data_IF_238112146978
#
_entry.id   IF_238112146978
#
_cell.length_a   1.000
_cell.length_b   1.000
_cell.length_c   1.000
_cell.angle_alpha   90.00
_cell.angle_beta   90.00
_cell.angle_gamma   90.00
#
_symmetry.space_group_name_H-M   'P 1'
#
loop_
_entity.id
_entity.type
_entity.pdbx_description
1 polymer ?
#
# COMPACT_ATOMS: atom_id res chain seq x y z
N UNK A 1 -27.94 -1.18 -14.33
CA UNK A 1 -28.94 -0.19 -13.56
C UNK A 1 -27.55 0.54 -12.79
N UNK A 2 -27.39 1.83 -13.03
CA UNK A 2 -26.64 2.70 -12.65
C UNK A 2 -26.63 2.99 -10.89
N UNK A 3 -25.83 3.48 -10.35
CA UNK A 3 -25.79 3.39 -8.75
C UNK A 3 -26.04 5.16 -8.61
N UNK A 4 -26.88 5.19 -7.52
CA UNK A 4 -27.12 6.70 -7.12
C UNK A 4 -26.72 6.94 -6.61
N UNK A 5 -26.44 8.39 -6.07
CA UNK A 5 -26.13 9.42 -5.12
C UNK A 5 -26.25 8.88 -3.75
N UNK A 6 -27.43 8.52 -3.50
CA UNK A 6 -28.28 7.59 -2.18
C UNK A 6 -27.62 6.63 -1.94
N UNK A 7 -27.42 5.61 -2.57
CA UNK A 7 -26.65 4.84 -2.70
C UNK A 7 -25.36 4.55 -2.14
N UNK A 8 -24.50 5.67 -2.37
CA UNK A 8 -23.17 6.11 -2.10
C UNK A 8 -23.25 6.68 -1.24
N UNK A 9 -24.20 7.82 -0.47
CA UNK A 9 -24.56 8.19 0.86
C UNK A 9 -24.50 6.86 1.80
N UNK A 10 -25.07 6.43 1.34
CA UNK A 10 -25.95 5.22 2.61
C UNK A 10 -24.04 4.73 2.55
N UNK A 11 -23.37 4.17 1.81
CA UNK A 11 -22.06 3.36 1.80
C UNK A 11 -21.04 3.91 2.13
N UNK A 12 -20.80 5.23 2.41
CA UNK A 12 -19.57 5.68 2.54
C UNK A 12 -18.74 5.25 3.99
N UNK A 13 -19.76 4.81 4.60
CA UNK A 13 -18.56 4.41 6.03
C UNK A 13 -18.06 3.01 5.36
N UNK A 14 -18.78 2.16 4.78
CA UNK A 14 -18.35 0.95 4.31
C UNK A 14 -17.05 0.85 3.67
N UNK A 15 -17.57 1.80 2.55
CA UNK A 15 -16.23 2.49 1.39
C UNK A 15 -14.72 3.30 2.00
N UNK A 16 -15.28 4.10 2.84
CA UNK A 16 -13.83 4.54 3.72
C UNK A 16 -13.14 3.50 4.71
N UNK A 17 -14.09 2.79 5.50
CA UNK A 17 -13.29 1.75 6.12
C UNK A 17 -12.61 0.78 5.34
N UNK A 18 -12.66 0.02 3.90
CA UNK A 18 -12.21 -0.56 3.07
C UNK A 18 -10.94 -0.02 2.87
N UNK A 19 -11.18 1.41 2.23
CA UNK A 19 -9.35 2.36 1.95
C UNK A 19 -8.51 2.14 3.23
N UNK A 20 -9.12 2.16 4.41
CA UNK A 20 -7.95 1.82 5.75
C UNK A 20 -7.66 0.64 6.20
N UNK A 21 -8.50 -0.15 5.95
CA UNK A 21 -7.56 -1.84 5.86
C UNK A 21 -6.25 -1.83 6.44
N UNK A 22 -5.74 -2.54 7.24
CA UNK A 22 -4.40 -2.91 7.20
C UNK A 22 -4.02 -4.27 6.87
N UNK A 23 -2.97 -4.33 6.46
CA UNK A 23 -2.82 -5.88 5.58
C UNK A 23 -1.34 -6.31 6.66
N UNK A 24 -1.37 -7.50 7.17
CA UNK A 24 -0.62 -8.79 7.76
C UNK A 24 0.48 -8.83 6.58
N UNK A 25 1.97 -8.39 6.55
CA UNK A 25 2.71 -9.34 5.63
C UNK A 25 3.33 -10.51 6.24
N UNK A 26 3.84 -11.82 5.95
CA UNK A 26 4.38 -13.11 6.43
C UNK A 26 5.66 -12.26 5.94
N UNK A 27 6.54 -12.03 6.33
CA UNK A 27 8.14 -12.12 6.15
C UNK A 27 8.86 -12.72 6.70
N UNK A 28 10.08 -12.84 6.26
CA UNK A 28 11.46 -13.81 6.70
C UNK A 28 11.49 -12.87 8.34
N UNK A 29 11.38 -11.80 8.75
CA UNK A 29 12.07 -11.21 9.92
C UNK A 29 10.19 -11.37 11.10
N UNK A 30 9.07 -11.69 9.71
CA UNK A 30 8.20 -12.42 11.06
C UNK A 30 6.68 -11.37 10.57
N UNK A 31 5.71 -11.21 11.09
CA UNK A 31 4.48 -10.52 10.84
C UNK A 31 4.57 -9.40 10.80
N UNK A 32 4.59 -8.36 9.51
CA UNK A 32 4.60 -6.79 9.70
C UNK A 32 2.95 -6.49 9.15
N UNK A 33 2.91 -5.09 9.69
CA UNK A 33 1.39 -4.59 9.48
C UNK A 33 1.50 -3.35 8.66
N UNK A 34 1.09 -3.07 7.70
CA UNK A 34 1.26 -2.27 6.49
C UNK A 34 -0.61 -1.77 6.42
N UNK A 35 -0.43 -0.67 6.11
CA UNK A 35 -1.74 -0.01 5.66
C UNK A 35 -2.18 0.20 4.11
N UNK A 36 -3.60 0.41 4.08
CA UNK A 36 -3.64 0.10 2.29
C UNK A 36 -3.48 1.42 2.16
N UNK A 37 -2.38 1.70 0.74
CA UNK A 37 -1.24 2.90 0.53
C UNK A 37 -2.71 3.78 -0.21
N UNK A 38 -2.50 5.21 -0.10
CA UNK A 38 -2.96 6.25 -1.04
C UNK A 38 -2.42 6.65 -2.27
N UNK A 39 -2.94 6.77 -3.09
CA UNK A 39 -2.83 7.84 -4.49
C UNK A 39 -1.44 8.34 -4.38
N UNK A 40 -1.45 9.72 -3.41
CA UNK A 40 -0.39 10.37 -3.45
C UNK A 40 1.09 9.44 -3.17
N UNK A 41 1.15 8.44 -1.87
CA UNK A 41 1.98 7.21 -1.85
C UNK A 41 2.94 7.18 -3.38
N UNK A 42 1.55 6.65 -3.83
CA UNK A 42 2.09 5.53 -5.38
C UNK A 42 2.83 6.43 -5.73
N UNK A 43 1.82 7.87 -6.25
CA UNK A 43 2.56 8.91 -7.27
C UNK A 43 4.00 9.38 -6.61
N UNK A 44 4.48 9.82 -5.50
CA UNK A 44 5.45 9.79 -4.79
C UNK A 44 6.60 9.06 -4.96
N UNK A 45 6.23 7.76 -4.49
CA UNK A 45 7.24 6.53 -4.50
C UNK A 45 7.56 6.36 -6.06
N UNK A 46 6.78 6.61 -7.18
CA UNK A 46 7.09 6.61 -8.53
C UNK A 46 7.77 7.85 -8.94
N UNK A 47 7.69 9.04 -8.77
CA UNK A 47 8.49 9.69 -8.90
C UNK A 47 10.02 9.40 -8.90
N UNK A 48 10.71 8.65 -7.80
CA UNK A 48 12.03 8.85 -7.27
C UNK A 48 12.85 7.65 -8.92
N UNK A 49 13.89 7.97 -8.30
CA UNK A 49 14.64 7.98 -9.58
C UNK A 49 15.58 6.71 -9.42
N UNK A 50 15.52 6.41 -8.06
CA UNK A 50 15.73 4.56 -7.27
C UNK A 50 14.97 5.13 -5.89
N UNK A 51 15.09 3.41 -5.48
CA UNK A 51 14.61 3.57 -3.55
C UNK A 51 13.10 3.56 -3.80
N UNK A 52 12.16 3.60 -5.24
CA UNK A 52 10.61 4.08 -5.33
C UNK A 52 10.24 2.23 -4.02
N UNK A 53 10.90 1.66 -4.03
CA UNK A 53 10.06 0.62 -3.07
C UNK A 53 10.37 0.31 -1.49
N UNK A 54 11.52 0.57 -1.51
CA UNK A 54 12.15 1.09 0.09
C UNK A 54 11.34 2.45 0.62
N UNK A 55 10.66 3.23 -0.02
CA UNK A 55 10.26 4.20 0.09
C UNK A 55 8.67 4.08 0.27
N UNK A 56 8.11 3.43 -0.58
CA UNK A 56 6.94 3.02 -0.64
C UNK A 56 6.71 2.17 0.99
N UNK A 57 7.40 1.51 0.80
CA UNK A 57 7.40 -0.11 2.11
C UNK A 57 7.47 1.09 3.14
N UNK A 58 8.55 1.84 3.64
CA UNK A 58 8.68 2.73 4.86
C UNK A 58 7.48 3.62 5.24
N UNK A 59 6.76 3.86 4.25
CA UNK A 59 5.99 4.81 4.33
C UNK A 59 4.47 4.29 5.02
N UNK A 60 4.43 2.59 3.84
CA UNK A 60 3.38 2.14 4.09
C UNK A 60 2.85 0.98 5.34
N UNK A 61 4.84 0.61 5.88
CA UNK A 61 4.59 -0.25 6.76
C UNK A 61 4.48 0.60 8.28
N UNK A 62 3.47 0.08 8.98
CA UNK A 62 3.07 0.69 10.51
C UNK A 62 3.47 0.47 11.46
N UNK A 63 3.88 -1.27 11.67
CA UNK A 63 4.32 -1.95 12.75
C UNK A 63 4.78 -3.44 12.37
N UNK A 64 6.17 -2.96 12.80
CA UNK A 64 6.94 -2.35 13.46
C UNK A 64 6.97 -1.11 13.20
N UNK A 65 7.56 -0.14 13.72
CA UNK A 65 7.50 1.76 13.77
C UNK A 65 9.06 1.45 12.79
N UNK A 66 9.62 1.26 11.59
CA UNK A 66 10.61 1.14 10.97
C UNK A 66 11.06 2.68 11.09
N UNK A 67 10.99 3.72 11.39
CA UNK A 67 11.65 4.42 11.21
C UNK A 67 11.79 5.54 13.16
N UNK A 68 11.78 4.38 13.73
CA UNK A 68 11.99 4.80 14.80
C UNK A 68 13.43 5.01 14.99
N UNK A 69 14.09 5.72 15.59
CA UNK A 69 15.60 6.54 15.88
C UNK A 69 16.50 5.26 16.43
N UNK A 70 16.08 4.45 17.59
CA UNK A 70 17.03 3.36 17.87
C UNK A 70 17.24 2.40 16.95
N UNK A 71 16.28 2.05 16.30
CA UNK A 71 16.27 0.87 15.21
C UNK A 71 17.29 1.36 14.29
N UNK A 72 16.92 2.56 13.66
CA UNK A 72 17.71 3.07 12.54
C UNK A 72 18.99 3.33 13.09
N UNK A 73 19.58 3.64 14.51
CA UNK A 73 20.74 3.86 14.68
C UNK A 73 21.58 2.72 14.90
N UNK A 74 20.45 1.59 15.61
CA UNK A 74 21.26 0.17 15.27
C UNK A 74 21.95 -0.69 14.29
N UNK A 75 20.91 -0.15 13.18
CA UNK A 75 21.31 -0.67 11.65
C UNK A 75 21.95 0.31 11.03
N UNK A 76 22.70 1.03 11.44
CA UNK A 76 23.57 2.07 11.16
C UNK A 76 23.02 3.02 9.49
N UNK A 77 21.53 3.26 9.33
CA UNK A 77 20.90 4.10 8.62
C UNK A 77 21.81 5.21 8.26
N UNK A 78 21.92 6.30 7.26
CA UNK A 78 22.12 7.00 6.44
C UNK A 78 20.81 8.10 6.42
N UNK A 79 20.02 7.14 5.49
CA UNK A 79 18.37 7.78 5.50
C UNK A 79 17.91 7.17 6.12
N UNK A 80 16.02 7.28 6.15
CA UNK A 80 15.39 6.34 6.87
C UNK A 80 15.36 5.25 5.94
N UNK A 81 15.17 4.87 4.66
CA UNK A 81 14.92 3.94 3.77
C UNK A 81 15.38 3.28 3.86
N UNK A 82 16.95 3.56 4.26
CA UNK A 82 18.08 2.10 4.52
C UNK A 82 17.59 0.96 5.20
N UNK A 83 16.74 1.22 6.02
CA UNK A 83 15.87 0.30 6.73
C UNK A 83 15.20 -0.92 6.11
N UNK A 84 14.98 -0.84 5.69
CA UNK A 84 14.45 -1.84 4.24
C UNK A 84 15.37 -2.27 3.81
N UNK A 85 16.52 -2.44 2.65
CA UNK A 85 17.36 -3.14 2.16
C UNK A 85 18.12 -3.51 3.82
N UNK A 86 18.14 -2.93 5.10
CA UNK A 86 19.18 -3.64 5.56
C UNK A 86 18.41 -4.59 6.54
N UNK A 87 16.81 -4.89 6.36
CA UNK A 87 16.13 -5.80 6.87
C UNK A 87 15.92 -7.14 5.93
N UNK A 88 15.40 -6.96 4.75
CA UNK A 88 14.77 -7.39 3.42
C UNK A 88 15.78 -7.75 2.17
N UNK A 89 15.59 -8.78 2.08
CA UNK A 89 16.42 -8.99 0.54
C UNK A 89 15.95 -7.93 -0.51
N UNK A 90 16.55 -8.19 -2.01
CA UNK A 90 15.66 -7.43 -3.67
C UNK A 90 14.36 -7.86 -3.76
N UNK A 91 14.37 -9.29 -3.47
CA UNK A 91 12.80 -9.99 -3.96
C UNK A 91 12.24 -10.03 -2.87
N UNK A 92 12.02 -9.97 -1.58
CA UNK A 92 11.30 -9.63 -0.58
C UNK A 92 10.48 -8.32 -0.46
N UNK A 93 11.84 -7.36 -0.57
CA UNK A 93 11.06 -6.28 -1.18
C UNK A 93 9.64 -6.07 -2.27
N UNK A 94 10.55 -7.17 -3.08
CA UNK A 94 9.77 -6.73 -4.58
C UNK A 94 8.45 -7.23 -4.19
N UNK A 95 8.26 -8.48 -3.62
CA UNK A 95 7.03 -9.14 -3.47
C UNK A 95 6.24 -8.62 -2.30
N UNK A 96 6.90 -7.83 -1.31
CA UNK A 96 6.00 -6.97 -0.50
C UNK A 96 5.21 -5.60 -0.98
N UNK A 97 6.30 -5.01 -1.73
CA UNK A 97 5.33 -3.74 -2.66
C UNK A 97 4.33 -4.67 -3.37
N UNK A 98 4.11 -5.93 -4.25
CA UNK A 98 3.44 -6.07 -4.75
C UNK A 98 2.31 -6.72 -3.96
N UNK A 99 2.57 -7.16 -3.19
CA UNK A 99 1.50 -7.68 -2.01
C UNK A 99 0.05 -6.27 -2.01
N UNK A 100 1.07 -5.80 -1.17
CA UNK A 100 0.44 -4.27 -0.80
C UNK A 100 -0.45 -3.39 -2.09
N UNK A 101 0.36 -3.37 -3.31
CA UNK A 101 -0.58 -2.67 -4.62
C UNK A 101 -1.80 -4.10 -4.84
N UNK A 102 -1.18 -5.46 -5.01
CA UNK A 102 -2.72 -6.36 -5.01
C UNK A 102 -3.80 -6.07 -4.03
N UNK A 103 -3.69 -5.77 -2.77
CA UNK A 103 -4.78 -5.04 -1.77
C UNK A 103 -5.27 -3.55 -2.21
N UNK A 104 -4.55 -2.84 -2.68
CA UNK A 104 -5.26 -1.42 -3.44
C UNK A 104 -6.05 -1.37 -4.57
N UNK A 105 -5.39 -2.96 -5.03
CA UNK A 105 -6.35 -2.90 -6.66
C UNK A 105 -6.16 -3.00 -7.67
N UNK A 106 -4.52 -2.69 -7.13
CA UNK A 106 -3.70 -2.30 -8.76
C UNK A 106 -3.66 -3.52 -9.71
N UNK A 107 -3.34 -2.97 -10.70
CA UNK A 107 -3.93 -4.15 -11.92
C UNK A 107 -5.34 -5.10 -12.03
N UNK A 108 -6.04 -4.73 -11.20
CA UNK A 108 -7.72 -5.05 -11.29
C UNK A 108 -8.50 -4.23 -12.28
N UNK A 109 -8.94 -5.61 -13.04
CA UNK A 109 -9.29 -4.80 -14.47
C UNK A 109 -10.95 -5.32 -13.97
N UNK A 110 -11.83 -3.66 -14.71
CA UNK A 110 -12.97 -3.52 -15.06
C UNK A 110 -13.79 -4.36 -15.73
N UNK A 111 -14.80 -4.73 -15.30
CA UNK A 111 -15.78 -5.21 -16.85
C UNK A 111 -16.42 -3.91 -17.24
N UNK A 112 -16.57 -4.17 -18.66
CA UNK A 112 -17.34 -2.81 -19.15
C UNK A 112 -18.76 -3.34 -19.91
N UNK A 113 -19.70 -2.07 -19.73
CA UNK A 113 -20.90 -2.79 -20.75
C UNK A 113 -21.36 -1.64 -21.26
N UNK A 114 -22.42 -1.92 -22.56
CA UNK A 114 -22.10 -0.89 -23.30
C UNK A 114 -23.53 0.31 -22.40
N UNK A 115 -23.74 0.91 -22.67
CA UNK A 115 -25.11 2.31 -21.87
C UNK A 115 -26.06 1.39 -21.83
N UNK A 116 -26.42 1.45 -23.26
CA UNK A 116 -28.22 1.08 -23.57
C UNK A 116 -28.30 -0.13 -23.06
N UNK A 117 -27.47 -1.23 -22.65
CA UNK A 117 -27.56 -2.54 -21.53
C UNK A 117 -27.87 -2.50 -20.52
N UNK A 118 -27.93 -1.02 -19.91
CA UNK A 118 -27.97 -1.25 -17.99
C UNK A 118 -28.19 -0.03 -17.65
N UNK A 119 -28.69 1.23 -18.51
CA UNK A 119 -29.51 2.11 -18.60
C UNK A 119 -30.79 2.26 -17.80
N UNK A 120 -31.42 0.92 -17.77
CA UNK A 120 -33.19 0.92 -17.40
C UNK A 120 -32.60 0.25 -15.94
#
# INVERSE_FOLDING_TARGET
MVTTIKELIEKKEAIEAKKKEKIVLKTSIGNVVAVKTSASLITESLELDDGNDEYFLLNSIVEPNLKDPELQAAYGCVVPTDIISKLFQYGEVKAMSSAIMDKVGAGKKIETAVYEEIKN
#
